data_IF_419269636839
#
_entry.id   IF_419269636839
#
_cell.length_a   1.000
_cell.length_b   1.000
_cell.length_c   1.000
_cell.angle_alpha   90.00
_cell.angle_beta   90.00
_cell.angle_gamma   90.00
#
_symmetry.space_group_name_H-M   'P 1'
#
loop_
_entity.id
_entity.type
_entity.pdbx_description
1 polymer ?
2 polymer ?
3 polymer ?
4 polymer ?
#
loop_
_entity_poly.entity_id
_entity_poly.type
_entity_poly.pdbx_seq_one_letter_code
_entity_poly.pdbx_strand_id
1 'polyribonucleotide' 'CGCCCGUCACGCCAUGGGAGCGUGACUGGGGCGAAGUCGUAACA' ?
2 'polyribonucleotide' 'CGGCCGUAACUAUAACGGUCC' ?
3 'polyribonucleotide' 'GACCGUAUAGUACGAGAGGAACUACGG' ?
#
# COMPACT_ATOMS: atom_id res chain seq x y z
CA UNK D 1 -13.86 -7.54 -40.23
CA UNK D 2 -13.13 -8.65 -43.74
CA UNK D 3 -9.56 -9.79 -44.20
CA UNK D 4 -9.05 -6.69 -46.29
CA UNK D 5 -10.28 -4.58 -43.40
CA UNK D 6 -7.96 -6.52 -41.14
CA UNK D 7 -5.26 -5.75 -43.63
CA UNK D 8 -6.18 -2.10 -43.62
CA UNK D 9 -7.14 -1.44 -40.01
CA UNK D 10 -5.23 -4.25 -38.33
CA UNK D 11 -5.89 -5.30 -34.74
CA UNK D 12 -5.47 -2.96 -31.77
CA UNK D 13 -3.22 -4.41 -29.05
CA UNK D 14 -4.49 -3.40 -25.61
CA UNK D 15 -2.00 -1.80 -23.20
CA UNK D 16 -2.56 -2.33 -19.47
CA UNK D 17 -3.04 0.57 -17.04
CA UNK D 18 -1.20 0.11 -13.75
CA UNK D 19 -2.83 0.01 -10.34
CA UNK D 20 0.26 1.36 -8.64
CA UNK D 21 1.67 4.73 -9.58
CA UNK D 22 4.47 3.97 -7.10
CA UNK D 23 6.28 5.19 -10.20
CA UNK D 24 9.29 3.46 -11.68
CA UNK D 25 6.88 0.62 -11.03
CA UNK D 26 9.53 0.00 -8.38
CA UNK D 27 9.00 -2.75 -5.81
CA UNK D 28 8.65 -0.26 -2.95
CA UNK D 29 9.02 3.44 -2.36
CA UNK D 30 10.05 5.58 0.59
CA UNK D 31 7.83 8.36 1.82
CA UNK D 32 7.18 10.43 4.92
CA UNK D 33 3.97 10.43 6.92
CA UNK D 34 2.26 13.80 7.02
CA UNK D 35 -0.98 12.88 8.79
CA UNK D 36 -2.19 9.74 10.54
CA UNK D 37 -6.00 9.79 10.32
CA UNK D 38 -8.42 6.90 10.89
CA UNK D 39 -10.73 6.27 7.93
CA UNK D 40 -14.05 4.39 7.89
CA UNK D 41 -15.24 1.29 5.93
CA UNK D 42 -17.47 1.07 2.86
CA UNK D 43 -20.34 -1.28 1.89
CA UNK D 44 -21.10 -3.86 4.61
CA UNK D 45 -18.15 -2.94 6.77
CA UNK D 46 -17.71 -0.66 9.78
CA UNK D 47 -14.69 -0.07 12.04
CA UNK D 48 -11.82 2.36 12.60
CA UNK D 49 -9.12 1.63 10.03
CA UNK D 50 -5.63 3.13 10.51
CA UNK D 51 -4.28 5.11 7.56
CA UNK D 52 -1.54 7.64 6.71
CA UNK D 53 -0.96 10.25 4.02
CA UNK D 54 2.58 9.89 2.75
CA UNK D 55 4.99 12.21 0.94
CA UNK D 56 6.72 9.89 -1.52
CA UNK D 57 10.23 10.32 -2.82
CA UNK D 58 8.65 9.32 -6.10
CA UNK D 59 7.29 12.86 -5.96
CA UNK D 60 3.87 11.68 -4.85
CA UNK D 61 1.49 12.33 -1.95
CA UNK D 62 -0.59 9.17 -1.46
CA UNK D 63 -2.48 7.55 1.42
CA UNK D 64 -1.36 4.06 2.46
CA UNK D 65 -2.95 1.50 4.78
CA UNK D 66 -1.18 0.45 7.98
CA UNK D 67 -1.42 -3.34 8.43
CA UNK D 68 -1.13 -5.04 11.77
CA UNK D 69 -2.62 -4.41 15.21
CA UNK D 70 -1.14 -1.23 16.61
CA UNK D 71 1.47 0.97 14.96
CA UNK D 72 3.62 3.93 16.09
CA UNK D 73 3.58 6.49 13.31
CA UNK D 74 3.59 10.28 13.79
CA UNK D 75 3.37 13.52 11.84
CA UNK D 76 6.90 12.82 10.62
CA UNK D 77 7.49 9.09 10.45
CA UNK D 78 9.63 7.75 7.61
CA UNK D 79 7.79 4.92 5.98
CA UNK D 80 8.01 2.42 3.09
CA UNK D 81 5.11 1.88 0.68
CA UNK D 82 4.46 -1.46 -1.04
CA UNK D 83 1.12 -1.16 -2.75
CA UNK D 84 -1.96 -3.17 -1.96
CA UNK D 85 -5.51 -1.88 -2.34
CA UNK D 86 -7.90 -2.14 0.62
CA UNK D 87 -11.44 -2.89 -0.54
CA UNK D 88 -13.15 -0.96 2.30
CA UNK D 89 -11.49 2.39 2.40
CA UNK D 90 -11.14 3.38 -1.26
CA UNK D 91 -8.31 5.64 -2.33
CA UNK D 92 -6.14 3.34 -0.26
CA UNK D 93 -3.93 1.77 -2.93
CA UNK D 94 -0.78 0.90 -1.02
CA UNK D 95 0.24 -0.74 2.28
CA UNK D 96 3.02 0.15 4.66
CA UNK D 97 5.78 -2.30 5.46
CA UNK D 98 5.34 -2.87 9.19
CA UNK D 99 8.99 -3.55 9.82
CA UNK D 100 10.95 -1.05 7.75
CA UNK D 101 11.98 2.46 8.78
CA UNK D 102 10.16 4.52 11.38
CA UNK D 103 7.25 2.06 11.16
CA UNK D 104 8.04 -0.42 13.93
CA UNK D 105 6.87 -4.00 13.44
CA UNK D 106 3.89 -5.56 15.18
CA UNK D 107 4.40 -6.65 18.79
CA UNK D 108 3.33 -10.01 20.25
CA UNK D 109 2.94 -11.77 16.93
CA UNK D 110 3.60 -15.49 16.81
CA UNK D 111 2.02 -16.38 13.48
CA UNK D 112 2.26 -14.79 10.00
CA UNK D 113 5.29 -12.82 11.15
CA UNK D 114 7.06 -12.50 7.79
CA UNK D 115 4.37 -9.96 7.05
CA UNK D 116 4.17 -7.58 10.05
CA UNK D 117 7.96 -7.70 10.19
CA UNK D 118 8.29 -9.21 13.68
CA UNK D 119 11.52 -11.03 14.61
CA UNK D 120 11.35 -14.66 15.68
CA UNK D 121 9.84 -14.86 19.17
CA UNK D 122 12.35 -15.09 22.02
CA UNK D 123 10.80 -18.45 22.97
CA UNK D 124 13.00 -19.94 25.69
#
# INVERSE_FOLDING_TARGET
>D
PTINQLVRKGREKVRKKSKVPALKGAPFRRGVCTVVRTVTPKKPNSALRKVAKVRLTSGYEVTAYIPGEGHNLQEHSVVLIRGGRVKDLPGVRYHIVRGVYDAAGVKDRKKSRSKYGTKKPKEAAKTAAKK
#
